data_IF_913362750722
#
_entry.id   IF_913362750722
#
_cell.length_a   1.000
_cell.length_b   1.000
_cell.length_c   1.000
_cell.angle_alpha   90.00
_cell.angle_beta   90.00
_cell.angle_gamma   90.00
#
_symmetry.space_group_name_H-M   'P 1'
#
loop_
_entity.id
_entity.type
_entity.pdbx_description
1 polymer ?
#
# COMPACT_ATOMS: atom_id res chain seq x y z
N UNK A 1 9.63 -8.30 13.22
CA UNK A 1 9.07 -7.71 14.87
C UNK A 1 8.98 -6.42 15.16
N UNK A 2 9.12 -5.52 16.36
CA UNK A 2 8.48 -4.50 17.03
C UNK A 2 9.90 -3.98 16.55
N UNK A 3 11.75 -4.77 16.50
CA UNK A 3 12.47 -4.32 16.28
C UNK A 3 13.26 -4.16 15.55
N UNK A 4 12.22 -4.85 13.92
CA UNK A 4 12.22 -4.08 12.66
C UNK A 4 11.74 -3.07 12.12
N UNK A 5 10.97 -2.31 12.86
CA UNK A 5 10.18 -1.10 12.60
C UNK A 5 11.06 -0.22 12.15
N UNK A 6 10.52 0.70 11.13
CA UNK A 6 11.32 1.84 11.21
C UNK A 6 12.97 1.74 10.17
N UNK A 7 13.22 0.03 9.93
CA UNK A 7 14.19 0.03 9.00
C UNK A 7 13.81 0.19 7.67
N UNK A 8 12.46 0.53 7.11
CA UNK A 8 12.44 0.64 5.54
C UNK A 8 12.00 -0.76 5.39
N UNK A 9 12.02 -2.09 6.19
CA UNK A 9 11.34 -3.13 5.44
C UNK A 9 9.41 -2.97 4.90
N UNK A 10 9.08 -2.29 5.07
CA UNK A 10 7.56 -2.45 5.32
C UNK A 10 7.44 -1.29 3.93
N UNK A 11 8.43 -0.66 3.40
CA UNK A 11 8.10 0.23 2.24
C UNK A 11 8.62 -1.05 1.24
N UNK A 12 9.79 -1.62 1.55
CA UNK A 12 10.64 -2.44 0.60
C UNK A 12 9.65 -3.42 0.28
N UNK A 13 9.36 -4.52 0.91
CA UNK A 13 8.20 -5.33 0.68
C UNK A 13 6.54 -5.19 0.18
N UNK A 14 6.04 -3.72 -0.02
CA UNK A 14 5.28 -3.02 -0.35
C UNK A 14 5.65 -2.53 -1.73
N UNK A 15 6.54 -2.66 -2.03
CA UNK A 15 7.15 -2.11 -3.44
C UNK A 15 7.36 -3.06 -3.88
N UNK A 16 7.99 -4.57 -3.88
CA UNK A 16 7.82 -5.32 -4.06
C UNK A 16 6.78 -6.33 -4.81
N UNK A 17 5.41 -6.12 -4.12
CA UNK A 17 4.33 -6.24 -4.01
C UNK A 17 3.80 -5.61 -5.36
N UNK A 18 3.80 -4.33 -5.05
CA UNK A 18 3.77 -3.69 -6.18
C UNK A 18 4.14 -3.81 -7.44
N UNK A 19 5.16 -3.83 -7.65
CA UNK A 19 5.94 -4.22 -9.60
C UNK A 19 5.58 -5.81 -9.18
N UNK A 20 5.68 -6.47 -8.69
CA UNK A 20 4.77 -8.10 -8.76
C UNK A 20 3.73 -8.18 -9.72
N UNK A 21 3.11 -7.44 -8.88
CA UNK A 21 1.36 -7.36 -9.22
C UNK A 21 1.28 -7.18 -10.51
N UNK A 22 1.54 -5.35 -10.88
CA UNK A 22 1.93 -5.12 -11.97
C UNK A 22 2.27 -5.54 -12.92
N UNK A 23 3.58 -6.51 -12.92
CA UNK A 23 4.15 -7.02 -13.92
C UNK A 23 3.22 -8.78 -14.68
N UNK A 24 2.78 -9.32 -13.09
CA UNK A 24 2.49 -10.63 -13.81
C UNK A 24 1.25 -10.48 -13.53
N UNK A 25 -0.29 -9.68 -13.67
CA UNK A 25 -1.19 -9.24 -13.36
C UNK A 25 -1.59 -8.16 -14.58
N UNK A 26 -2.45 -8.35 -15.44
CA UNK A 26 -3.09 -7.22 -16.20
C UNK A 26 -4.37 -6.35 -15.92
N UNK A 27 -4.30 -6.21 -14.53
CA UNK A 27 -4.84 -5.18 -13.78
C UNK A 27 -4.16 -3.53 -14.19
N UNK A 28 -5.43 -2.85 -13.85
CA UNK A 28 -5.01 -1.34 -13.78
C UNK A 28 -4.79 -0.55 -12.75
N UNK A 29 -5.26 -1.28 -11.52
CA UNK A 29 -5.22 -0.58 -9.56
C UNK A 29 -4.89 -1.42 -9.20
N UNK A 30 -3.93 -1.19 -8.24
CA UNK A 30 -4.02 -1.90 -6.75
C UNK A 30 -4.50 -0.83 -5.61
N UNK A 31 -5.40 -1.58 -4.48
CA UNK A 31 -5.82 -0.73 -3.35
C UNK A 31 -5.63 -1.11 -2.50
N UNK A 32 -5.54 -0.73 -1.40
CA UNK A 32 -5.24 -0.74 0.13
C UNK A 32 -6.21 -0.35 1.41
N UNK A 33 -6.46 -1.13 1.85
CA UNK A 33 -7.65 0.12 3.07
C UNK A 33 -6.71 0.01 4.32
N UNK A 34 -6.62 1.00 4.79
CA UNK A 34 -5.50 1.27 6.32
C UNK A 34 -6.50 1.74 7.29
N UNK A 35 -5.82 1.30 8.64
CA UNK A 35 -6.56 2.34 9.93
C UNK A 35 -6.30 3.72 9.56
N UNK A 36 -7.37 5.00 9.88
CA UNK A 36 -7.03 5.73 9.59
C UNK A 36 -5.93 6.81 10.57
N UNK A 37 -5.37 5.82 11.56
CA UNK A 37 -5.05 6.39 12.72
C UNK A 37 -3.17 5.84 12.74
N UNK A 38 -3.28 4.33 12.11
CA UNK A 38 -2.21 4.19 11.07
C UNK A 38 -1.38 5.07 10.52
N UNK A 39 -0.73 6.16 10.83
CA UNK A 39 0.22 6.96 10.31
C UNK A 39 1.54 6.07 9.70
N UNK A 40 2.14 5.47 10.19
CA UNK A 40 3.23 4.68 10.01
C UNK A 40 3.21 3.99 8.42
N UNK A 41 1.56 3.18 8.50
CA UNK A 41 1.61 2.32 7.04
C UNK A 41 1.12 3.43 6.17
N UNK A 42 0.52 4.52 6.25
CA UNK A 42 0.19 5.25 5.53
C UNK A 42 1.50 6.27 4.66
N UNK A 43 2.24 6.77 5.50
CA UNK A 43 3.55 6.99 5.14
C UNK A 43 4.03 5.90 4.39
N UNK A 44 4.24 4.35 4.39
CA UNK A 44 4.72 3.48 3.63
C UNK A 44 3.97 3.44 2.41
N UNK A 45 2.67 3.57 2.31
CA UNK A 45 1.99 4.02 0.83
C UNK A 45 2.14 4.90 0.29
N UNK A 46 2.30 5.85 0.84
CA UNK A 46 2.21 7.28 -0.15
C UNK A 46 4.20 7.49 -0.79
N UNK A 47 5.23 6.79 -0.31
CA UNK A 47 6.59 6.62 -0.02
C UNK A 47 6.39 5.82 -1.42
N UNK A 48 5.60 3.86 -1.75
CA UNK A 48 5.61 3.29 -2.62
C UNK A 48 5.03 4.39 -4.28
N UNK A 49 3.98 5.10 -4.00
CA UNK A 49 3.58 5.76 -5.21
C UNK A 49 1.76 5.69 -5.15
N UNK A 50 1.13 5.33 -3.79
CA UNK A 50 -0.23 5.35 -3.76
C UNK A 50 -0.92 6.78 -3.14
N UNK A 51 -1.86 6.56 -3.82
CA UNK A 51 -2.54 8.02 -3.16
C UNK A 51 -3.50 8.11 -2.33
N UNK A 52 -3.74 8.75 -1.40
CA UNK A 52 -5.35 8.39 -0.68
C UNK A 52 -6.31 8.97 -1.38
N UNK A 53 -7.53 8.37 -1.09
CA UNK A 53 -8.71 8.69 -2.09
C UNK A 53 -10.08 9.06 -1.23
N UNK A 54 -9.94 8.54 0.21
CA UNK A 54 -10.36 8.64 1.01
C UNK A 54 -10.78 7.88 2.02
N UNK A 55 -11.77 8.22 3.00
CA UNK A 55 -12.39 7.66 4.49
C UNK A 55 -13.46 6.78 4.11
N UNK A 56 -13.84 5.98 4.65
CA UNK A 56 -14.64 4.69 4.65
C UNK A 56 -15.39 4.92 5.73
N UNK A 57 -15.94 5.65 6.50
CA UNK A 57 -17.13 5.31 7.66
C UNK A 57 -17.67 4.17 8.30
N UNK A 58 -17.01 3.99 9.11
CA UNK A 58 -18.10 2.37 9.91
C UNK A 58 -17.82 1.25 9.19
N UNK A 59 -17.15 1.22 8.28
CA UNK A 59 -17.08 0.33 6.87
C UNK A 59 -16.51 -1.49 7.22
N UNK A 60 -16.11 -1.24 8.39
CA UNK A 60 -14.92 -2.28 8.81
C UNK A 60 -15.39 -2.66 9.98
N UNK A 61 -15.65 -3.86 10.25
CA UNK A 61 -16.10 -4.18 11.79
C UNK A 61 -15.03 -5.37 12.67
N UNK A 62 -14.50 -4.83 13.58
CA UNK A 62 -13.09 -5.55 14.08
C UNK A 62 -12.89 -5.58 15.61
N UNK A 63 -12.80 -6.48 16.42
CA UNK A 63 -12.83 -5.62 17.92
C UNK A 63 -13.54 -5.21 18.38
N UNK A 64 -14.97 -6.12 17.77
CA UNK A 64 -16.35 -5.75 18.31
C UNK A 64 -17.05 -4.81 18.05
N UNK A 65 -16.29 -3.75 17.07
CA UNK A 65 -16.92 -2.08 16.57
C UNK A 65 -16.41 -2.47 15.55
N UNK A 66 -17.29 -1.55 14.28
CA UNK A 66 -17.34 -0.63 13.32
C UNK A 66 -15.89 0.38 13.56
N UNK A 67 -15.14 0.16 12.64
CA UNK A 67 -14.28 1.05 12.39
C UNK A 67 -14.25 1.98 11.01
N UNK A 68 -13.24 2.76 10.68
CA UNK A 68 -13.34 3.45 9.62
C UNK A 68 -12.02 3.07 8.54
N UNK A 69 -11.70 3.20 7.44
CA UNK A 69 -10.84 2.91 6.67
C UNK A 69 -10.35 3.86 5.90
N UNK A 70 -8.90 4.52 6.31
CA UNK A 70 -8.55 5.21 4.69
C UNK A 70 -7.89 4.06 3.55
N UNK A 71 -8.96 4.80 2.34
CA UNK A 71 -8.71 3.89 1.14
C UNK A 71 -7.23 4.56 0.43
N UNK A 72 -6.93 3.86 -0.19
CA UNK A 72 -4.92 4.14 -0.92
C UNK A 72 -5.14 3.59 -2.26
N UNK A 73 -4.75 3.95 -3.42
CA UNK A 73 -4.53 3.24 -4.53
C UNK A 73 -3.00 3.44 -5.19
N UNK A 74 -3.09 2.88 -6.16
CA UNK A 74 -1.96 3.44 -7.33
C UNK A 74 -2.23 2.72 -8.45
N UNK A 75 -2.66 3.23 -9.42
CA UNK A 75 -3.23 3.41 -11.18
C UNK A 75 -1.49 2.46 -11.63
N UNK A 76 -2.26 1.87 -12.64
CA UNK A 76 -0.80 1.33 -13.41
C UNK A 76 -0.39 2.27 -14.36
N UNK A 77 -0.70 3.23 -14.87
CA UNK A 77 -0.31 4.48 -15.90
C UNK A 77 0.77 5.51 -14.69
N UNK A 78 0.32 5.52 -13.51
CA UNK A 78 1.62 5.79 -12.23
C UNK A 78 2.87 4.87 -12.11
N UNK A 79 2.42 3.62 -12.46
CA UNK A 79 3.66 2.46 -12.34
C UNK A 79 4.00 2.59 -13.70
N UNK A 80 5.19 3.68 -13.69
CA UNK A 80 6.46 3.71 -14.95
C UNK A 80 6.93 2.72 -15.15
N UNK A 81 7.79 2.28 -14.38
CA UNK A 81 8.71 1.01 -14.32
C UNK A 81 8.78 -0.08 -12.82
N UNK A 82 9.15 -1.15 -12.93
CA UNK A 82 9.38 -2.04 -11.62
C UNK A 82 10.38 -0.91 -10.78
N UNK A 83 10.04 -0.91 -9.46
CA UNK A 83 11.39 -0.30 -8.93
C UNK A 83 12.29 -1.31 -8.34
N UNK A 84 12.33 -2.49 -8.26
CA UNK A 84 12.79 -3.23 -7.30
C UNK A 84 12.88 -4.91 -8.29
N UNK A 85 11.96 -5.29 -8.88
CA UNK A 85 12.11 -6.47 -9.39
C UNK A 85 12.79 -6.61 -10.65
N UNK A 86 12.88 -4.94 -11.40
CA UNK A 86 13.70 -5.31 -12.67
C UNK A 86 14.81 -4.41 -12.92
N UNK A 87 15.65 -4.46 -11.73
CA UNK A 87 16.73 -4.16 -11.37
C UNK A 87 17.97 -5.40 -11.76
N UNK A 88 17.74 -6.34 -12.47
CA UNK A 88 17.98 -7.14 -12.74
C UNK A 88 18.23 -7.66 -14.35
N UNK A 89 19.39 -7.13 -15.11
CA UNK A 89 20.17 -7.15 -15.90
C UNK A 89 21.78 -7.11 -15.75
#
# INVERSE_FOLDING_TARGET
TTEERGKGYGTEAATIMVDYLFLSKNIIRIQAGIRPDNIASQKVLEKVGFKKEGILRKCFFSRGKLRDTAIFSILREEWKEPKIIAKGK
#
